data_IF_987667254036
#
_entry.id   IF_987667254036
#
_cell.length_a   1.000
_cell.length_b   1.000
_cell.length_c   1.000
_cell.angle_alpha   90.00
_cell.angle_beta   90.00
_cell.angle_gamma   90.00
#
_symmetry.space_group_name_H-M   'P 1'
#
loop_
_entity.id
_entity.type
_entity.pdbx_description
1 polymer ?
#
# COMPACT_ATOMS: atom_id res chain seq x y z
N UNK A 1 2.55 -13.79 4.52
CA UNK A 1 1.44 -12.97 5.32
C UNK A 1 -0.07 -13.78 4.67
N UNK A 2 -0.22 -14.77 6.12
CA UNK A 2 -1.91 -15.41 5.26
C UNK A 2 -2.86 -14.28 6.04
N UNK A 3 -4.04 -14.37 4.92
CA UNK A 3 -4.70 -13.11 5.41
C UNK A 3 -6.06 -14.19 5.99
N UNK A 4 -6.81 -13.75 6.64
CA UNK A 4 -7.96 -13.93 7.42
C UNK A 4 -9.17 -13.08 7.41
N UNK A 5 -10.17 -13.47 7.02
CA UNK A 5 -10.39 -14.33 6.07
C UNK A 5 -9.55 -14.23 4.49
N UNK A 6 -9.48 -15.58 3.67
CA UNK A 6 -8.68 -15.22 2.75
C UNK A 6 -9.44 -14.07 1.57
N UNK A 7 -8.40 -13.33 0.47
CA UNK A 7 -8.72 -12.73 -0.63
C UNK A 7 -8.96 -13.25 -1.31
N UNK A 8 -10.41 -13.54 -1.72
CA UNK A 8 -10.91 -14.24 -3.03
C UNK A 8 -10.89 -13.55 -4.30
N UNK A 9 -10.13 -14.18 -4.89
CA UNK A 9 -9.69 -13.63 -6.72
C UNK A 9 -10.27 -13.40 -6.95
N UNK A 10 -11.84 -13.03 -7.22
CA UNK A 10 -13.26 -12.76 -7.93
C UNK A 10 -13.83 -12.30 -7.49
N UNK A 11 -13.75 -11.80 -5.79
CA UNK A 11 -14.98 -11.15 -4.91
C UNK A 11 -13.90 -9.72 -5.27
N UNK A 12 -14.86 -8.76 -5.42
CA UNK A 12 -14.25 -7.25 -5.13
C UNK A 12 -14.86 -6.60 -3.45
N UNK A 13 -16.14 -7.00 -3.34
CA UNK A 13 -16.82 -6.79 -2.43
C UNK A 13 -16.35 -6.65 -0.70
N UNK A 14 -15.49 -7.92 -0.52
CA UNK A 14 -15.15 -8.01 0.68
C UNK A 14 -13.89 -7.53 0.76
N UNK A 15 -12.82 -6.78 0.05
CA UNK A 15 -11.63 -5.91 0.03
C UNK A 15 -11.74 -4.52 0.66
N UNK A 16 -10.70 -4.09 0.32
CA UNK A 16 -10.32 -2.50 1.04
C UNK A 16 -10.98 -2.48 2.50
N UNK A 17 -12.08 -1.44 2.87
CA UNK A 17 -11.88 -1.22 4.11
C UNK A 17 -12.83 -2.64 4.54
N UNK A 18 -13.60 -3.14 3.61
CA UNK A 18 -14.41 -4.40 3.60
C UNK A 18 -14.03 -5.83 4.82
N UNK A 19 -12.64 -5.20 4.56
CA UNK A 19 -11.65 -6.43 4.90
C UNK A 19 -10.85 -6.56 6.20
N UNK A 20 -10.99 -6.75 7.27
CA UNK A 20 -10.33 -6.48 8.45
C UNK A 20 -8.42 -6.11 8.43
N UNK A 21 -7.86 -7.34 7.44
CA UNK A 21 -6.56 -6.99 7.29
C UNK A 21 -6.64 -5.84 6.28
N UNK A 22 -6.66 -5.86 4.73
CA UNK A 22 -6.82 -4.80 3.89
C UNK A 22 -7.14 -3.44 3.83
N UNK A 23 -8.17 -3.41 5.10
CA UNK A 23 -8.95 -2.14 5.36
C UNK A 23 -7.83 -1.80 6.76
N UNK A 24 -7.01 -2.57 7.62
CA UNK A 24 -6.14 -1.87 8.34
C UNK A 24 -4.41 -1.33 7.62
N UNK A 25 -4.67 -1.87 6.14
CA UNK A 25 -3.49 -1.06 5.28
C UNK A 25 -3.73 -0.07 4.99
N UNK A 26 -5.25 0.00 4.38
CA UNK A 26 -5.63 1.66 3.70
C UNK A 26 -5.92 2.61 4.66
N UNK A 27 -6.23 1.91 5.96
CA UNK A 27 -6.47 2.86 7.56
C UNK A 27 -5.61 3.84 7.40
N UNK A 28 -5.19 5.39 7.57
CA UNK A 28 -4.64 6.52 7.16
C UNK A 28 -4.42 6.25 8.96
N UNK A 29 -2.70 6.65 9.10
CA UNK A 29 -1.87 6.39 10.33
C UNK A 29 -2.40 7.51 11.77
N UNK A 30 -3.33 8.24 11.51
CA UNK A 30 -3.90 8.75 12.19
C UNK A 30 -5.44 8.58 12.88
N UNK A 31 -5.78 7.48 12.19
CA UNK A 31 -7.23 6.79 12.71
C UNK A 31 -6.78 5.30 13.35
N UNK A 32 -7.78 5.13 14.17
CA UNK A 32 -7.57 3.93 14.32
C UNK A 32 -8.68 2.76 13.92
N UNK A 33 -8.00 1.75 13.22
CA UNK A 33 -8.46 0.71 12.88
C UNK A 33 -9.49 -0.24 13.93
N UNK A 34 -8.60 0.01 15.15
CA UNK A 34 -9.80 -0.94 16.23
C UNK A 34 -10.79 -0.31 16.42
N UNK A 35 -11.53 0.55 16.14
CA UNK A 35 -12.42 1.80 15.94
C UNK A 35 -13.78 0.90 15.58
N UNK A 36 -14.39 0.21 15.53
CA UNK A 36 -15.67 0.20 14.64
C UNK A 36 -16.82 1.23 13.90
N UNK A 37 -16.47 2.71 14.99
CA UNK A 37 -17.11 3.35 14.58
C UNK A 37 -15.72 4.58 12.98
N UNK A 38 -14.94 4.36 13.45
CA UNK A 38 -14.08 4.71 12.24
C UNK A 38 -13.84 3.58 11.19
N UNK A 39 -14.13 2.10 11.33
CA UNK A 39 -14.35 1.48 10.25
C UNK A 39 -15.29 1.47 9.37
N UNK A 40 -16.59 1.74 10.30
CA UNK A 40 -17.93 1.61 9.64
C UNK A 40 -18.10 3.33 8.82
N UNK A 41 -17.53 4.34 9.07
CA UNK A 41 -17.61 5.27 8.41
C UNK A 41 -16.80 5.47 6.93
N UNK A 42 -15.34 4.75 7.36
CA UNK A 42 -14.68 4.41 6.22
C UNK A 42 -15.56 3.42 5.17
N UNK A 43 -16.13 2.44 5.55
CA UNK A 43 -17.00 2.02 4.92
C UNK A 43 -17.77 2.41 4.13
N UNK A 44 -18.61 2.92 4.78
CA UNK A 44 -19.66 4.15 4.22
C UNK A 44 -19.53 4.88 3.42
N UNK A 45 -18.31 5.43 3.54
CA UNK A 45 -18.06 6.70 2.48
C UNK A 45 -18.23 7.73 3.46
N UNK A 46 -18.70 7.72 4.73
CA UNK A 46 -19.07 9.02 5.68
C UNK A 46 -17.56 10.05 5.62
N UNK A 47 -16.65 9.32 6.49
CA UNK A 47 -15.48 9.47 6.02
C UNK A 47 -14.58 9.60 5.32
N UNK A 48 -14.22 10.53 4.82
CA UNK A 48 -13.34 10.38 3.40
C UNK A 48 -12.03 11.16 3.77
N UNK A 49 -11.01 10.19 4.05
CA UNK A 49 -9.39 10.94 4.41
C UNK A 49 -8.88 12.09 3.20
N UNK A 50 -8.09 12.83 3.62
CA UNK A 50 -7.65 13.90 3.24
C UNK A 50 -6.44 13.24 2.42
N UNK A 51 -6.09 14.26 1.73
CA UNK A 51 -4.47 14.07 0.61
C UNK A 51 -3.54 13.85 1.43
N UNK A 52 -3.50 14.42 2.07
CA UNK A 52 -2.13 14.48 3.83
C UNK A 52 -2.72 13.37 4.79
N UNK A 53 -3.64 12.48 5.01
CA UNK A 53 -3.77 11.06 5.58
C UNK A 53 -3.73 9.85 5.16
N UNK A 54 -2.44 9.81 5.37
CA UNK A 54 -1.73 8.51 4.49
C UNK A 54 -2.00 7.40 5.02
N UNK A 55 -2.17 6.59 3.96
CA UNK A 55 -2.73 4.84 4.33
C UNK A 55 -1.30 4.40 4.93
N UNK A 56 -1.42 3.24 6.32
CA UNK A 56 -0.83 2.73 6.68
C UNK A 56 0.54 1.98 5.52
N UNK A 57 -0.12 1.40 4.88
CA UNK A 57 0.58 0.56 3.88
C UNK A 57 1.70 1.21 3.44
N UNK A 58 1.95 2.51 3.21
CA UNK A 58 2.69 3.53 2.55
C UNK A 58 4.26 3.17 3.48
N UNK A 59 4.07 3.23 4.68
CA UNK A 59 5.26 3.17 6.02
C UNK A 59 5.98 1.35 6.06
N UNK A 60 7.58 1.97 5.95
CA UNK A 60 8.25 0.43 6.07
C UNK A 60 7.79 -0.76 7.52
N UNK A 61 7.32 -1.69 7.20
CA UNK A 61 6.69 -2.32 8.08
C UNK A 61 5.10 -2.64 8.57
N UNK A 62 4.62 -0.90 7.31
CA UNK A 62 3.30 -0.81 7.75
C UNK A 62 3.15 0.07 9.32
N UNK A 63 4.29 0.14 10.48
CA UNK A 63 4.63 1.34 11.29
C UNK A 63 5.13 2.15 11.34
N UNK A 64 4.01 3.79 11.97
CA UNK A 64 4.21 4.95 12.28
C UNK A 64 4.86 5.61 13.40
N UNK A 65 5.98 6.04 13.09
CA UNK A 65 6.33 6.91 14.21
C UNK A 65 6.09 8.33 14.19
N UNK A 66 5.35 8.29 15.99
CA UNK A 66 4.67 9.94 15.76
C UNK A 66 5.91 11.39 16.04
N UNK A 67 6.83 10.93 16.57
CA UNK A 67 8.33 11.51 16.92
C UNK A 67 8.96 12.46 15.08
N UNK A 68 8.90 11.21 14.17
CA UNK A 68 8.97 11.26 13.00
C UNK A 68 8.22 10.61 11.99
N UNK A 69 7.46 11.75 11.64
CA UNK A 69 6.43 11.11 10.68
C UNK A 69 7.01 10.77 9.23
N UNK A 70 7.81 11.32 8.89
CA UNK A 70 8.89 10.50 7.80
C UNK A 70 9.66 9.67 7.85
N UNK A 71 9.73 9.14 9.00
CA UNK A 71 10.57 7.51 8.76
C UNK A 71 9.66 6.47 8.41
N UNK A 72 10.24 5.99 7.71
CA UNK A 72 9.76 4.61 7.21
C UNK A 72 8.60 5.36 5.74
N UNK A 73 8.02 6.38 5.58
CA UNK A 73 7.38 6.91 4.73
C UNK A 73 8.14 6.26 3.23
N UNK A 74 7.32 5.96 2.31
CA UNK A 74 7.34 5.51 0.93
C UNK A 74 8.08 4.14 1.00
N UNK A 75 8.75 3.56 2.20
CA UNK A 75 9.76 2.87 2.00
C UNK A 75 8.85 1.03 2.36
N UNK A 76 8.13 1.00 2.14
CA UNK A 76 7.03 0.14 2.35
C UNK A 76 7.04 -1.28 1.28
N UNK A 77 8.09 -2.46 1.25
CA UNK A 77 7.88 -2.95 0.11
C UNK A 77 6.49 -3.36 -0.74
N UNK A 78 5.28 -3.32 0.00
CA UNK A 78 3.85 -3.24 -0.52
C UNK A 78 3.42 -2.01 -1.15
N UNK A 79 4.77 -0.73 -0.91
CA UNK A 79 3.89 0.21 -1.88
C UNK A 79 4.51 -0.21 -3.28
N UNK A 80 6.08 -0.49 -3.45
CA UNK A 80 6.75 -0.78 -4.76
C UNK A 80 5.98 -2.24 -5.25
N UNK A 81 5.53 -3.49 -4.82
CA UNK A 81 4.54 -4.08 -5.01
C UNK A 81 3.54 -3.98 -5.77
N UNK A 82 2.36 -3.04 -5.25
CA UNK A 82 1.60 -2.19 -5.70
C UNK A 82 2.20 -1.22 -7.11
N UNK A 83 3.43 -0.48 -6.93
CA UNK A 83 3.88 0.00 -8.08
C UNK A 83 4.27 -1.10 -9.36
N UNK A 84 4.71 -1.93 -9.24
CA UNK A 84 5.18 -2.84 -9.81
C UNK A 84 3.68 -3.38 -10.68
N UNK A 85 2.89 -3.80 -9.79
CA UNK A 85 1.76 -4.31 -10.48
C UNK A 85 1.13 -3.64 -11.57
N UNK A 86 0.88 -2.43 -10.95
CA UNK A 86 0.47 -1.15 -11.69
C UNK A 86 0.92 -0.96 -12.99
N UNK A 87 2.82 -0.82 -12.68
CA UNK A 87 3.25 -0.59 -14.02
C UNK A 87 3.78 -1.42 -14.92
N UNK A 88 3.63 -2.95 -14.56
CA UNK A 88 4.81 -4.00 -14.80
C UNK A 88 3.32 -4.98 -15.64
N UNK A 89 2.15 -4.83 -15.30
CA UNK A 89 1.06 -5.37 -16.19
C UNK A 89 0.91 -4.40 -17.28
N UNK A 90 1.38 -5.60 -18.56
CA UNK A 90 1.75 -5.35 -19.82
C UNK A 90 0.01 -5.02 -20.80
N UNK A 91 -1.00 -4.70 -19.62
CA UNK A 91 -2.55 -5.18 -19.69
C UNK A 91 -3.29 -4.30 -18.55
N UNK A 92 -4.40 -3.56 -19.34
CA UNK A 92 -5.28 -3.71 -20.64
C UNK A 92 -5.14 -4.32 -21.75
N UNK A 93 -4.74 -6.00 -21.73
CA UNK A 93 -4.46 -6.38 -23.32
C UNK A 93 -4.09 -8.04 -22.15
N UNK A 94 -3.92 -9.09 -23.17
CA UNK A 94 -4.11 -10.52 -22.42
C UNK A 94 -3.16 -11.12 -22.84
N UNK A 95 -1.79 -10.39 -23.38
CA UNK A 95 -0.90 -11.42 -24.26
C UNK A 95 0.62 -11.58 -23.88
N UNK A 96 1.52 -11.10 -23.13
CA UNK A 96 2.66 -10.78 -22.73
C UNK A 96 3.42 -11.83 -21.40
N UNK A 97 4.29 -12.85 -21.91
CA UNK A 97 4.75 -13.65 -21.03
C UNK A 97 5.56 -13.98 -20.19
N UNK A 98 6.72 -12.49 -20.32
CA UNK A 98 8.18 -12.63 -19.42
C UNK A 98 8.43 -10.68 -19.36
N UNK A 99 8.29 -10.17 -18.14
CA UNK A 99 8.72 -9.20 -17.42
C UNK A 99 9.76 -9.77 -16.10
N UNK A 100 10.69 -9.59 -16.04
CA UNK A 100 11.92 -9.93 -15.54
C UNK A 100 11.80 -8.99 -13.92
N UNK A 101 11.18 -9.32 -13.63
CA UNK A 101 10.48 -8.65 -12.29
C UNK A 101 12.10 -8.19 -11.55
N UNK A 102 12.77 -9.00 -11.53
CA UNK A 102 14.15 -8.94 -10.56
C UNK A 102 15.08 -8.03 -11.00
N UNK A 103 15.26 -7.61 -12.31
CA UNK A 103 15.71 -6.15 -13.23
C UNK A 103 15.04 -5.10 -12.42
N UNK A 104 13.82 -4.56 -12.64
CA UNK A 104 13.28 -3.63 -12.17
C UNK A 104 13.56 -3.76 -10.98
N UNK A 105 13.19 -4.54 -9.57
CA UNK A 105 13.43 -3.87 -8.66
C UNK A 105 14.93 -3.66 -8.28
N UNK A 106 16.06 -4.31 -8.76
CA UNK A 106 17.26 -3.51 -8.86
C UNK A 106 17.69 -2.19 -8.86
N UNK A 107 17.14 -1.79 -10.32
CA UNK A 107 16.89 -0.60 -10.87
C UNK A 107 16.50 0.20 -9.82
N UNK A 108 15.03 -0.10 -9.19
CA UNK A 108 14.55 0.91 -8.30
C UNK A 108 15.32 0.94 -6.87
N UNK A 109 15.81 -0.26 -6.52
CA UNK A 109 16.79 -0.35 -5.31
C UNK A 109 17.77 0.69 -5.60
N UNK A 110 18.46 0.69 -6.60
CA UNK A 110 19.26 1.33 -7.54
C UNK A 110 19.12 3.17 -7.79
N UNK A 111 18.16 3.20 -7.95
CA UNK A 111 17.75 4.96 -7.83
C UNK A 111 17.51 5.01 -6.74
N UNK A 112 16.79 4.58 -5.50
CA UNK A 112 16.53 4.87 -4.19
C UNK A 112 17.82 5.07 -3.25
N UNK A 113 19.13 4.44 -3.55
CA UNK A 113 20.12 4.32 -2.51
C UNK A 113 21.33 5.29 -3.63
N UNK A 114 20.67 5.73 -4.64
CA UNK A 114 21.59 7.10 -5.37
C UNK A 114 22.23 8.24 -4.19
N UNK A 115 22.97 8.42 -4.14
CA UNK A 115 23.76 9.46 -3.37
C UNK A 115 23.25 11.08 -3.35
N UNK A 116 22.85 11.40 -5.22
CA UNK A 116 22.89 12.29 -6.17
C UNK A 116 20.99 12.67 -5.90
N UNK A 117 20.55 11.91 -5.60
CA UNK A 117 18.91 12.18 -5.44
C UNK A 117 18.58 12.59 -4.34
N UNK A 118 19.70 11.86 -2.85
CA UNK A 118 19.41 12.04 -1.50
C UNK A 118 19.75 14.08 -1.13
N UNK A 119 20.13 14.32 -1.99
CA UNK A 119 20.42 16.06 -2.15
C UNK A 119 19.08 17.27 -2.63
N UNK A 120 18.31 16.81 -3.02
CA UNK A 120 16.95 17.42 -2.95
C UNK A 120 16.07 17.88 -2.08
#
# INVERSE_FOLDING_TARGET
MEYSPPLQRHVKTDRGFYHPMTGGLLCPVNLDWGNTKICEKLRSGVLVPSGDQWPRFLYQSCEYNTEDPWNGLLQSGLLVSVCFVLSSSPVFSRTDLVTDSEYFYNSVVELLEDPEEQAE
#
